data_IF_571930355407
#
_entry.id   IF_571930355407
#
_cell.length_a   1.000
_cell.length_b   1.000
_cell.length_c   1.000
_cell.angle_alpha   90.00
_cell.angle_beta   90.00
_cell.angle_gamma   90.00
#
_symmetry.space_group_name_H-M   'P 1'
#
loop_
_entity.id
_entity.type
_entity.pdbx_description
1 polymer ?
#
# COMPACT_ATOMS: atom_id res chain seq x y z
N UNK A 1 -18.81 -22.43 -14.21
CA UNK A 1 -17.22 -21.92 -13.54
C UNK A 1 -16.27 -20.77 -14.62
N UNK A 2 -16.40 -19.74 -13.58
CA UNK A 2 -15.93 -19.05 -14.84
C UNK A 2 -15.78 -17.55 -13.90
N UNK A 3 -16.10 -17.43 -12.42
CA UNK A 3 -15.75 -16.32 -11.42
C UNK A 3 -14.89 -16.39 -10.91
N UNK A 4 -14.12 -17.55 -10.32
CA UNK A 4 -12.97 -17.61 -9.15
C UNK A 4 -11.73 -17.08 -9.90
N UNK A 5 -11.29 -17.22 -11.03
CA UNK A 5 -10.08 -16.90 -11.65
C UNK A 5 -9.26 -15.23 -11.64
N UNK A 6 -10.20 -14.44 -11.33
CA UNK A 6 -9.64 -13.20 -11.29
C UNK A 6 -8.86 -12.56 -10.26
N UNK A 7 -9.19 -13.25 -8.95
CA UNK A 7 -8.65 -12.68 -7.67
C UNK A 7 -7.01 -13.18 -7.32
N UNK A 8 -6.60 -14.55 -8.22
CA UNK A 8 -5.37 -15.28 -8.07
C UNK A 8 -4.55 -14.82 -8.90
N UNK A 9 -5.02 -13.45 -9.88
CA UNK A 9 -4.19 -13.40 -10.56
C UNK A 9 -3.36 -11.43 -10.63
N UNK A 10 -4.34 -10.77 -9.67
CA UNK A 10 -4.01 -9.72 -9.18
C UNK A 10 -3.63 -9.58 -7.87
N UNK A 11 -4.20 -10.04 -6.64
CA UNK A 11 -3.92 -10.58 -5.71
C UNK A 11 -2.72 -10.59 -5.03
N UNK A 12 -1.66 -11.12 -5.58
CA UNK A 12 -0.52 -11.38 -5.48
C UNK A 12 0.27 -9.72 -5.55
N UNK A 13 0.34 -9.15 -6.45
CA UNK A 13 1.28 -8.00 -6.47
C UNK A 13 0.75 -6.80 -5.15
N UNK A 14 -0.49 -6.67 -4.91
CA UNK A 14 -1.23 -5.83 -4.08
C UNK A 14 -0.91 -6.23 -2.39
N UNK A 15 -1.24 -7.48 -2.44
CA UNK A 15 -1.37 -8.38 -0.83
C UNK A 15 -0.72 -9.18 -0.32
N UNK A 16 0.49 -9.84 -0.57
CA UNK A 16 1.12 -10.73 -0.07
C UNK A 16 0.68 -11.88 0.30
N UNK A 17 -0.47 -12.27 0.24
CA UNK A 17 -1.26 -13.33 0.93
C UNK A 17 -2.03 -13.82 -0.41
N UNK A 18 -1.37 -15.57 -1.08
CA UNK A 18 -3.03 -15.58 -1.40
C UNK A 18 -4.31 -16.02 -0.66
N UNK A 19 -5.22 -14.97 -1.69
CA UNK A 19 -6.21 -15.66 -1.95
C UNK A 19 -6.46 -17.29 -2.22
N UNK A 20 -5.38 -18.03 -1.46
CA UNK A 20 -5.51 -19.28 -0.96
C UNK A 20 -7.17 -19.72 -0.91
N UNK A 21 -7.72 -20.16 -1.66
CA UNK A 21 -9.11 -21.36 -1.84
C UNK A 21 -7.94 -22.38 -1.00
N UNK A 22 -7.42 -22.39 -0.30
CA UNK A 22 -6.91 -24.26 0.94
C UNK A 22 -8.28 -24.83 0.36
N UNK A 23 -8.48 -26.04 -0.20
CA UNK A 23 -9.52 -27.04 -0.19
C UNK A 23 -9.34 -27.58 1.22
N UNK A 24 -10.24 -26.78 2.24
CA UNK A 24 -9.47 -27.25 3.56
C UNK A 24 -10.71 -27.40 4.45
N UNK A 25 -11.94 -27.49 4.13
CA UNK A 25 -12.80 -26.81 5.75
C UNK A 25 -13.45 -25.34 6.18
N UNK A 26 -14.47 -25.06 6.33
CA UNK A 26 -15.24 -23.76 6.47
C UNK A 26 -15.04 -22.91 5.46
N UNK A 27 -15.99 -23.81 4.44
CA UNK A 27 -16.60 -22.39 3.58
C UNK A 27 -18.07 -21.84 3.74
N UNK A 28 -17.93 -21.01 5.46
CA UNK A 28 -18.82 -19.66 5.10
C UNK A 28 -17.82 -18.66 4.10
N UNK A 29 -18.69 -18.49 3.06
CA UNK A 29 -18.32 -17.21 1.92
C UNK A 29 -18.01 -15.67 2.91
N UNK A 30 -16.75 -15.63 3.13
CA UNK A 30 -16.43 -13.98 4.07
C UNK A 30 -17.51 -13.14 3.37
N UNK A 31 -17.75 -11.93 4.06
CA UNK A 31 -18.22 -11.06 3.73
C UNK A 31 -17.43 -10.16 3.71
N UNK A 32 -17.58 -9.05 2.52
CA UNK A 32 -16.12 -7.83 1.62
C UNK A 32 -15.93 -7.49 3.34
N UNK A 33 -16.86 -6.42 4.27
CA UNK A 33 -16.68 -6.04 5.24
C UNK A 33 -15.27 -7.02 5.96
N UNK A 34 -15.86 -8.18 5.93
CA UNK A 34 -14.75 -9.48 6.66
C UNK A 34 -13.35 -9.33 6.27
N UNK A 35 -13.34 -9.54 4.71
CA UNK A 35 -12.38 -9.25 4.17
C UNK A 35 -11.18 -8.03 4.05
N UNK A 36 -12.25 -7.25 3.77
CA UNK A 36 -11.21 -5.62 4.43
C UNK A 36 -10.84 -5.90 5.92
N UNK A 37 -11.87 -5.95 6.56
CA UNK A 37 -10.83 -6.33 8.04
C UNK A 37 -10.08 -7.21 8.49
N UNK A 38 -10.46 -8.34 8.12
CA UNK A 38 -8.90 -9.41 7.90
C UNK A 38 -7.92 -8.85 7.20
N UNK A 39 -7.58 -7.98 5.80
CA UNK A 39 -6.52 -7.73 5.29
C UNK A 39 -5.96 -6.19 5.83
N UNK A 40 -6.81 -5.46 6.55
CA UNK A 40 -6.44 -3.89 6.66
C UNK A 40 -6.21 -3.63 7.82
N UNK A 41 -6.79 -4.06 9.05
CA UNK A 41 -7.40 -3.66 10.42
C UNK A 41 -6.01 -3.82 11.22
N UNK A 42 -4.80 -4.51 11.25
CA UNK A 42 -4.16 -4.51 11.38
C UNK A 42 -2.74 -4.07 10.64
N UNK A 43 -2.84 -3.37 9.34
CA UNK A 43 -2.29 -3.15 8.16
C UNK A 43 -1.90 -1.53 8.79
N UNK A 44 -0.29 -1.55 8.74
CA UNK A 44 -0.16 -0.17 9.15
C UNK A 44 0.43 1.27 7.93
N UNK A 45 0.18 0.34 6.82
CA UNK A 45 0.33 1.30 5.59
C UNK A 45 -1.29 1.72 4.98
N UNK A 46 -0.75 2.61 4.18
CA UNK A 46 -2.02 3.11 3.26
C UNK A 46 -3.37 2.42 3.22
N UNK A 47 -2.88 1.08 3.12
CA UNK A 47 -4.86 0.70 2.87
C UNK A 47 -5.04 0.43 4.29
N UNK A 48 -4.66 -0.02 5.40
CA UNK A 48 -4.97 -0.15 6.51
C UNK A 48 -5.29 1.53 7.13
N UNK A 49 -4.42 2.68 7.17
CA UNK A 49 -4.81 3.80 7.38
C UNK A 49 -5.79 4.43 6.60
N UNK A 50 -6.10 4.02 5.45
CA UNK A 50 -7.28 4.42 4.56
C UNK A 50 -8.70 3.55 5.37
N UNK A 51 -8.58 2.33 5.59
CA UNK A 51 -9.68 1.17 5.83
C UNK A 51 -10.03 1.81 7.48
N UNK A 52 -9.00 2.46 8.39
CA UNK A 52 -9.62 2.72 9.37
C UNK A 52 -9.54 4.45 9.42
N UNK A 53 -9.83 4.90 8.31
CA UNK A 53 -10.35 6.23 8.27
C UNK A 53 -8.77 7.32 9.15
N UNK A 54 -7.82 7.32 9.15
CA UNK A 54 -7.33 7.73 9.72
C UNK A 54 -6.76 9.15 9.20
N UNK A 55 -6.09 9.70 10.36
CA UNK A 55 -5.47 11.54 9.94
C UNK A 55 -4.49 11.19 9.16
N UNK A 56 -3.94 10.23 9.15
CA UNK A 56 -2.17 10.02 8.92
C UNK A 56 -2.02 9.44 7.60
N UNK A 57 -2.82 9.26 7.09
CA UNK A 57 -3.19 8.66 5.05
C UNK A 57 -2.79 9.13 4.50
N UNK A 58 -2.28 10.64 4.78
CA UNK A 58 -1.89 11.58 3.41
C UNK A 58 -0.41 11.90 4.07
N UNK A 59 0.37 12.07 5.33
CA UNK A 59 0.93 11.96 5.74
C UNK A 59 1.88 10.65 4.91
N UNK A 60 1.46 9.53 5.30
CA UNK A 60 1.68 8.82 5.54
C UNK A 60 2.18 8.16 3.66
N UNK A 61 1.13 8.39 2.91
CA UNK A 61 1.32 8.74 1.29
C UNK A 61 2.26 9.26 0.77
N UNK A 62 2.63 10.92 1.39
CA UNK A 62 3.48 11.95 0.74
C UNK A 62 4.71 11.20 1.32
N UNK A 63 4.97 10.88 2.66
CA UNK A 63 6.20 9.99 2.97
C UNK A 63 6.40 8.88 2.22
N UNK A 64 6.11 8.25 1.92
CA UNK A 64 6.17 6.72 0.52
C UNK A 64 6.36 7.38 -0.26
N UNK A 65 5.98 8.17 -1.22
CA UNK A 65 6.13 9.07 -2.65
C UNK A 65 7.50 9.75 -2.67
N UNK A 66 7.73 10.14 -2.02
CA UNK A 66 9.20 11.06 -1.62
C UNK A 66 9.99 10.26 -1.40
N UNK A 67 10.10 8.66 -0.27
CA UNK A 67 10.83 7.87 -0.33
C UNK A 67 11.57 7.28 -1.50
N UNK A 68 10.46 6.63 -2.61
CA UNK A 68 11.08 6.34 -3.42
C UNK A 68 11.29 6.70 -4.56
N UNK A 69 10.72 8.17 -4.66
CA UNK A 69 11.53 9.00 -5.63
C UNK A 69 13.05 9.10 -5.30
N UNK A 70 13.33 9.32 -4.04
CA UNK A 70 14.76 9.93 -3.31
C UNK A 70 15.29 8.14 -3.53
N UNK A 71 14.39 7.08 -3.61
CA UNK A 71 15.48 5.96 -3.97
C UNK A 71 15.88 5.53 -5.67
N UNK A 72 15.47 6.54 -6.44
CA UNK A 72 15.22 6.39 -7.31
C UNK A 72 14.41 5.70 -8.72
N UNK A 73 13.27 5.52 -7.86
CA UNK A 73 12.01 5.22 -9.10
C UNK A 73 10.76 6.13 -9.20
N UNK A 74 11.66 7.54 -9.44
CA UNK A 74 10.46 8.09 -9.96
C UNK A 74 9.23 7.82 -10.60
N UNK A 75 9.12 6.76 -11.23
CA UNK A 75 7.95 6.28 -12.38
C UNK A 75 6.75 6.14 -11.29
N UNK A 76 6.76 5.92 -9.85
CA UNK A 76 5.97 6.15 -8.66
C UNK A 76 4.85 6.72 -8.19
N UNK A 77 5.81 8.20 -8.25
CA UNK A 77 5.36 10.04 -8.66
C UNK A 77 4.18 9.76 -9.67
N UNK A 78 5.11 9.58 -10.84
CA UNK A 78 4.25 9.78 -12.31
C UNK A 78 3.05 9.02 -12.55
N UNK A 79 3.20 7.20 -12.11
CA UNK A 79 1.56 6.76 -11.83
C UNK A 79 0.79 7.24 -11.20
N UNK A 80 1.34 7.62 -10.07
CA UNK A 80 0.27 7.73 -8.98
C UNK A 80 -0.27 8.90 -9.07
N UNK A 81 0.81 9.89 -9.14
CA UNK A 81 0.17 11.83 -9.22
C UNK A 81 -0.69 11.90 -10.47
N UNK A 82 -0.09 11.29 -12.17
CA UNK A 82 -1.10 11.47 -12.74
C UNK A 82 -1.84 10.97 -12.87
N UNK A 83 -2.67 9.92 -12.49
CA UNK A 83 -3.77 9.38 -12.18
C UNK A 83 -4.32 10.04 -11.53
N UNK A 84 -4.12 10.17 -10.12
CA UNK A 84 -4.33 11.02 -9.20
C UNK A 84 -5.39 12.50 -9.55
N UNK A 85 -4.17 13.34 -10.38
CA UNK A 85 -4.65 14.39 -11.50
C UNK A 85 -6.19 14.44 -12.26
N UNK A 86 -5.25 13.40 -13.26
CA UNK A 86 -6.11 13.32 -14.42
C UNK A 86 -7.64 13.02 -14.15
N UNK A 87 -7.50 12.19 -13.17
CA UNK A 87 -9.34 12.02 -12.48
C UNK A 87 -9.86 12.34 -11.76
N UNK A 88 -8.99 13.70 -11.12
CA UNK A 88 -9.19 14.98 -10.07
C UNK A 88 -9.99 13.77 -8.85
N UNK A 89 -8.93 13.30 -8.43
CA UNK A 89 -9.05 11.97 -7.37
C UNK A 89 -8.20 13.30 -5.72
N UNK A 90 -8.78 13.09 -4.82
CA UNK A 90 -8.06 13.16 -3.34
C UNK A 90 -7.02 11.71 -3.35
N UNK A 91 -5.98 12.12 -2.40
CA UNK A 91 -5.72 11.10 -1.64
C UNK A 91 -5.71 9.80 -1.53
N UNK A 92 -6.92 10.21 -0.60
CA UNK A 92 -8.03 9.25 -0.08
C UNK A 92 -8.75 8.01 -0.67
N UNK A 93 -9.11 9.06 -2.12
CA UNK A 93 -10.13 8.54 -3.11
C UNK A 93 -9.12 7.68 -4.02
N UNK A 94 -8.10 7.39 -4.13
CA UNK A 94 -6.88 6.98 -4.82
C UNK A 94 -6.65 5.91 -4.06
N UNK A 95 -5.86 6.05 -2.94
CA UNK A 95 -5.91 4.86 -2.25
C UNK A 95 -6.94 3.85 -1.94
N UNK A 96 -8.05 4.61 -1.65
CA UNK A 96 -9.33 3.82 -1.73
C UNK A 96 -9.68 3.11 -2.87
N UNK A 97 -8.99 3.46 -4.46
CA UNK A 97 -9.33 2.89 -5.49
C UNK A 97 -8.28 1.21 -5.52
N UNK A 98 -6.70 1.95 -4.90
CA UNK A 98 -5.35 1.10 -4.84
C UNK A 98 -6.07 -0.33 -3.86
N UNK A 99 -6.49 0.10 -2.55
CA UNK A 99 -6.99 -1.47 -1.76
C UNK A 99 -8.10 -1.59 -1.72
N UNK A 100 -9.16 -1.34 -2.87
CA UNK A 100 -10.47 -1.79 -3.57
C UNK A 100 -10.18 -3.30 -3.80
N UNK A 101 -10.45 -4.27 -2.84
CA UNK A 101 -10.66 -6.20 -3.44
C UNK A 101 -11.58 -6.10 -4.99
N UNK A 102 -12.30 -5.02 -5.20
CA UNK A 102 -13.34 -5.32 -6.42
C UNK A 102 -13.14 -4.67 -7.88
N UNK A 103 -11.84 -3.65 -7.64
CA UNK A 103 -11.65 -2.75 -8.18
C UNK A 103 -10.12 -3.40 -9.30
N UNK A 104 -10.13 -3.46 -10.64
CA UNK A 104 -9.06 -3.40 -11.43
C UNK A 104 -8.42 -2.03 -11.53
N UNK A 105 -7.08 -1.94 -10.60
CA UNK A 105 -6.04 -1.16 -11.56
C UNK A 105 -5.95 -0.96 -12.92
N UNK A 106 -5.89 -0.11 -13.23
CA UNK A 106 -5.10 0.04 -14.88
C UNK A 106 -3.78 -0.50 -15.03
N UNK A 107 -3.75 -0.78 -16.23
CA UNK A 107 -1.94 -1.45 -16.45
C UNK A 107 -0.97 -0.50 -16.02
N UNK A 108 -0.93 0.55 -15.84
CA UNK A 108 0.73 1.38 -15.48
C UNK A 108 0.74 1.49 -13.91
N UNK A 109 -0.47 1.05 -13.29
CA UNK A 109 -0.14 0.56 -11.82
C UNK A 109 0.66 -0.98 -11.44
N UNK A 110 0.31 -1.84 -12.41
CA UNK A 110 1.16 -3.04 -12.60
C UNK A 110 2.46 -2.94 -13.00
N UNK A 111 2.40 -1.93 -14.48
CA UNK A 111 3.99 -2.16 -15.47
C UNK A 111 4.69 -1.42 -14.59
N UNK A 112 4.30 -0.41 -13.07
CA UNK A 112 5.18 0.17 -12.39
C UNK A 112 6.40 -0.72 -11.07
N UNK A 113 5.95 -2.02 -11.38
CA UNK A 113 7.21 -2.64 -10.76
C UNK A 113 7.72 -3.45 -11.66
N UNK A 114 9.11 -3.70 -10.71
CA UNK A 114 10.05 -4.65 -11.88
C UNK A 114 9.71 -6.17 -11.35
N UNK A 115 9.05 -6.87 -12.34
CA UNK A 115 8.86 -8.23 -12.48
C UNK A 115 9.85 -9.20 -11.47
N UNK A 116 9.83 -9.86 -10.37
CA UNK A 116 10.11 -10.34 -9.75
C UNK A 116 10.75 -12.21 -10.53
N UNK A 117 11.29 -12.24 -10.99
CA UNK A 117 11.73 -13.21 -12.42
C UNK A 117 11.77 -14.45 -11.43
N UNK A 118 10.20 -15.38 -11.34
CA UNK A 118 10.58 -16.38 -10.89
C UNK A 118 8.69 -17.43 -11.30
N UNK A 119 8.58 -17.19 -12.36
CA UNK A 119 7.72 -18.18 -13.02
C UNK A 119 7.77 -18.25 -14.92
N UNK A 120 8.50 -19.75 -15.15
CA UNK A 120 8.88 -20.04 -16.58
C UNK A 120 7.04 -19.56 -16.90
N UNK A 121 6.37 -18.10 -17.40
CA UNK A 121 5.30 -18.24 -18.09
C UNK A 121 6.36 -17.80 -19.67
N UNK A 122 5.98 -18.90 -20.67
CA UNK A 122 6.11 -19.07 -21.59
C UNK A 122 6.46 -17.87 -22.73
N UNK A 123 6.61 -16.92 -23.08
CA UNK A 123 7.07 -15.85 -23.61
C UNK A 123 6.01 -16.01 -24.96
N UNK A 124 4.51 -15.79 -25.23
CA UNK A 124 3.69 -15.47 -26.39
C UNK A 124 4.16 -14.18 -26.88
N UNK A 125 5.34 -14.66 -27.72
CA UNK A 125 5.76 -13.97 -28.98
C UNK A 125 5.48 -12.06 -28.68
N UNK A 126 6.43 -11.58 -28.51
CA UNK A 126 6.63 -10.32 -28.97
C UNK A 126 8.52 -9.90 -29.56
N UNK A 127 8.79 -10.18 -30.90
CA UNK A 127 10.22 -10.46 -31.20
C UNK A 127 10.21 -8.94 -31.60
N UNK A 128 11.41 -8.37 -31.58
CA UNK A 128 11.71 -7.18 -32.23
C UNK A 128 11.19 -5.54 -31.97
N UNK A 129 11.74 -4.88 -31.11
CA UNK A 129 12.13 -3.27 -31.38
C UNK A 129 13.38 -3.30 -30.23
N UNK A 130 14.91 -3.03 -30.98
CA UNK A 130 15.63 -2.10 -30.91
C UNK A 130 15.16 -0.61 -30.47
N UNK A 131 15.38 0.20 -29.54
CA UNK A 131 15.37 1.11 -29.08
C UNK A 131 15.80 1.88 -27.79
N UNK A 132 17.07 2.23 -27.85
CA UNK A 132 17.01 3.22 -26.83
C UNK A 132 16.27 3.88 -25.61
N UNK A 133 15.10 3.66 -25.02
CA UNK A 133 14.55 4.40 -24.48
C UNK A 133 14.72 3.89 -23.02
N UNK A 134 15.40 4.84 -22.32
CA UNK A 134 15.30 4.80 -20.84
C UNK A 134 14.56 4.88 -20.21
N UNK A 135 13.70 3.60 -19.93
CA UNK A 135 12.71 3.56 -19.61
C UNK A 135 12.61 3.49 -17.70
N UNK A 136 12.22 4.40 -17.56
CA UNK A 136 12.20 4.96 -15.65
C UNK A 136 12.43 3.92 -14.91
N UNK A 137 13.35 3.63 -14.11
CA UNK A 137 13.08 2.64 -13.14
C UNK A 137 12.08 1.78 -12.15
N UNK A 138 11.96 0.55 -12.92
CA UNK A 138 10.50 0.14 -12.05
C UNK A 138 11.37 -0.33 -10.39
N UNK A 139 9.95 -0.24 -9.90
CA UNK A 139 9.88 -0.35 -8.30
C UNK A 139 9.80 -1.87 -8.02
N UNK A 140 11.01 -2.45 -7.44
CA UNK A 140 10.63 -3.87 -6.61
C UNK A 140 9.95 -3.83 -5.49
N UNK A 141 8.74 -4.75 -5.89
CA UNK A 141 7.10 -4.65 -4.88
C UNK A 141 7.93 -4.71 -3.36
N UNK A 142 8.42 -5.24 -2.51
CA UNK A 142 9.43 -5.08 -1.67
C UNK A 142 9.83 -3.12 -1.01
N UNK A 143 10.06 -3.04 -2.48
CA UNK A 143 11.04 -1.84 -1.64
C UNK A 143 9.82 -0.65 -1.77
N UNK A 144 8.54 -0.94 -2.38
CA UNK A 144 7.34 -0.05 -1.84
C UNK A 144 6.97 -0.76 0.08
N UNK A 145 6.77 -1.53 0.04
CA UNK A 145 6.17 -2.05 1.13
C UNK A 145 7.30 -1.47 2.40
N UNK A 146 8.12 -1.75 2.26
CA UNK A 146 9.57 -1.04 2.95
C UNK A 146 9.12 0.10 2.87
N UNK A 147 9.15 0.94 2.17
CA UNK A 147 9.07 2.46 2.17
C UNK A 147 7.75 2.66 3.01
N UNK A 148 6.36 2.15 2.51
CA UNK A 148 5.11 2.55 3.19
C UNK A 148 5.08 1.72 4.96
N UNK A 149 5.70 0.52 5.22
CA UNK A 149 5.85 0.59 6.40
C UNK A 149 6.99 1.18 7.40
N UNK A 150 7.95 2.03 6.83
CA UNK A 150 8.71 3.16 7.71
C UNK A 150 8.25 4.18 7.33
N UNK A 151 7.68 4.72 6.99
CA UNK A 151 6.67 6.14 6.68
C UNK A 151 5.55 6.11 7.60
N UNK A 152 4.96 4.85 7.62
CA UNK A 152 3.91 4.31 8.85
C UNK A 152 4.37 4.52 10.20
N UNK A 153 4.99 3.51 10.53
CA UNK A 153 6.20 3.61 11.61
C UNK A 153 6.96 4.78 12.14
N UNK A 154 7.19 6.23 11.34
CA UNK A 154 7.70 7.06 11.65
C UNK A 154 6.51 8.34 12.13
N UNK A 155 5.88 8.29 11.39
CA UNK A 155 4.55 8.93 11.60
C UNK A 155 3.94 8.60 12.71
N UNK A 156 3.50 7.29 13.09
CA UNK A 156 3.03 7.31 14.12
C UNK A 156 3.59 7.25 15.65
N UNK A 157 5.11 7.14 15.57
CA UNK A 157 5.98 7.52 16.55
C UNK A 157 6.05 9.15 16.92
N UNK A 158 6.27 9.83 15.54
CA UNK A 158 5.74 11.42 15.51
C UNK A 158 4.15 11.92 16.47
N UNK A 159 3.30 11.18 16.06
CA UNK A 159 2.09 11.80 16.44
C UNK A 159 1.26 11.32 18.18
N UNK A 160 2.15 10.06 18.26
CA UNK A 160 2.16 9.49 20.04
C UNK A 160 2.57 10.68 21.04
N UNK A 161 1.55 11.39 21.20
CA UNK A 161 2.00 12.68 22.54
C UNK A 161 2.45 12.26 23.56
N UNK A 162 3.80 12.59 24.36
CA UNK A 162 3.62 11.51 25.63
C UNK A 162 2.48 12.68 26.19
N UNK A 163 2.40 11.60 27.96
CA UNK A 163 1.20 12.52 28.72
C UNK A 163 1.98 13.24 29.30
N UNK A 164 0.72 14.59 29.20
CA UNK A 164 1.39 15.90 29.72
C UNK A 164 2.07 15.18 31.38
N UNK A 165 3.09 16.25 31.30
CA UNK A 165 4.35 16.34 32.88
C UNK A 165 3.82 16.82 33.71
N UNK A 166 2.37 16.13 34.26
CA UNK A 166 1.87 17.56 35.42
C UNK A 166 2.98 17.95 36.22
N UNK A 167 3.36 19.18 36.91
CA UNK A 167 4.54 19.72 37.92
C UNK A 167 3.63 18.95 38.92
N UNK A 168 4.62 18.21 39.48
CA UNK A 168 3.98 18.30 41.31
C UNK A 168 4.18 19.24 41.99
N UNK A 169 2.93 19.35 42.56
CA UNK A 169 2.95 20.65 43.54
C UNK A 169 4.18 20.71 44.42
N UNK A 170 4.57 22.06 45.06
CA UNK A 170 5.37 21.85 45.85
C UNK A 170 4.92 21.56 47.47
N UNK A 171 5.53 20.68 48.66
CA UNK A 171 5.20 20.22 49.84
C UNK A 171 5.14 21.52 50.37
N UNK A 172 3.82 22.02 50.90
CA UNK A 172 3.65 22.68 52.11
C UNK A 172 4.40 22.24 54.01
N UNK A 173 5.56 23.11 54.31
CA UNK A 173 6.29 23.00 54.92
C UNK A 173 5.71 23.43 56.18
N UNK A 174 4.91 22.65 57.28
CA UNK A 174 4.14 22.86 58.29
C UNK A 174 5.53 23.07 59.35
N UNK A 175 5.90 24.74 59.56
CA UNK A 175 6.87 25.16 60.80
C UNK A 175 5.82 24.57 61.96
N UNK A 176 6.41 24.10 63.35
CA UNK A 176 6.53 23.73 64.66
C UNK A 176 7.52 24.91 64.98
#
# INVERSE_FOLDING_TARGET
MKTALTCALFGILFFGRQCSSEEGTYHTPMTQEELYKQSYENYTGLCGSWYRNESSLESIYNCTLKTLVGDGYPIVNKTWEEFRHTHNLTIHGLVGLMCNFSVAMPDNFTLMFASEGNHEQESLGSSDVDSDTTEAPRVPEKELFYAEGNCSVKIYASTTTPPPTTPSEPVVVAKK
#
